data_IF_971152809528
#
_entry.id   IF_971152809528
#
_cell.length_a   1.000
_cell.length_b   1.000
_cell.length_c   1.000
_cell.angle_alpha   90.00
_cell.angle_beta   90.00
_cell.angle_gamma   90.00
#
_symmetry.space_group_name_H-M   'P 1'
#
loop_
_entity.id
_entity.type
_entity.pdbx_description
1 polymer ?
#
# COMPACT_ATOMS: atom_id res chain seq x y z
N UNK A 1 -12.47 36.47 14.17
CA UNK A 1 -11.43 36.48 13.30
C UNK A 1 -11.25 35.10 12.35
N UNK A 2 -11.56 35.81 11.38
CA UNK A 2 -12.21 34.99 9.69
C UNK A 2 -10.84 34.08 9.81
N UNK A 3 -11.63 32.77 8.97
CA UNK A 3 -10.45 31.87 8.38
C UNK A 3 -9.53 32.43 7.16
N UNK A 4 -7.87 32.72 7.07
CA UNK A 4 -7.72 32.84 5.98
C UNK A 4 -7.98 32.51 4.62
N UNK A 5 -8.50 32.81 3.80
CA UNK A 5 -8.31 32.29 2.31
C UNK A 5 -7.38 31.83 2.40
N UNK A 6 -7.74 30.45 1.51
CA UNK A 6 -7.03 29.52 0.60
C UNK A 6 -6.48 30.74 -0.84
N UNK A 7 -4.84 31.04 -0.37
CA UNK A 7 -4.19 31.54 -1.56
C UNK A 7 -4.21 30.79 -2.60
N UNK A 8 -4.92 30.43 -3.60
CA UNK A 8 -4.49 29.65 -4.79
C UNK A 8 -3.54 30.10 -5.54
N UNK A 9 -2.11 29.35 -5.57
CA UNK A 9 -0.90 29.72 -6.34
C UNK A 9 -1.36 30.94 -7.47
N UNK A 10 -0.61 31.46 -7.83
CA UNK A 10 -0.99 32.76 -8.91
C UNK A 10 -0.61 32.32 -9.91
N UNK A 11 0.65 31.44 -10.14
CA UNK A 11 1.52 31.19 -10.69
C UNK A 11 0.79 30.57 -12.38
N UNK A 12 0.59 30.50 -13.47
CA UNK A 12 0.62 29.96 -15.06
C UNK A 12 1.11 28.27 -14.38
N UNK A 13 0.13 27.55 -14.12
CA UNK A 13 0.58 26.11 -13.99
C UNK A 13 0.31 25.64 -15.53
N UNK A 14 1.57 25.11 -16.03
CA UNK A 14 1.78 24.65 -16.98
C UNK A 14 0.93 22.66 -17.50
N UNK A 15 -0.31 22.50 -17.84
CA UNK A 15 -0.45 21.30 -17.95
C UNK A 15 -0.19 20.56 -19.40
N UNK A 16 -0.38 19.27 -19.12
CA UNK A 16 0.25 18.84 -20.38
C UNK A 16 -0.54 17.40 -20.75
N UNK A 17 -1.05 16.52 -21.57
CA UNK A 17 -1.76 15.50 -22.12
C UNK A 17 -0.97 14.49 -21.65
N UNK A 18 -1.26 13.72 -20.58
CA UNK A 18 -1.12 12.08 -20.72
C UNK A 18 -2.46 11.35 -21.23
N UNK A 19 -2.77 10.27 -21.85
CA UNK A 19 -3.42 10.28 -22.61
C UNK A 19 -4.42 9.10 -21.84
N UNK A 20 -5.84 9.22 -21.35
CA UNK A 20 -6.86 9.92 -21.66
C UNK A 20 -6.93 11.21 -20.92
N UNK A 21 -6.27 12.22 -19.93
CA UNK A 21 -6.38 12.73 -19.16
C UNK A 21 -5.62 14.03 -19.26
N UNK A 22 -5.69 15.15 -18.47
CA UNK A 22 -4.83 16.17 -17.92
C UNK A 22 -3.80 15.15 -16.83
N UNK A 23 -2.30 16.03 -17.37
CA UNK A 23 -1.26 16.04 -16.33
C UNK A 23 -0.85 17.43 -15.86
N UNK A 24 -0.28 17.58 -14.57
CA UNK A 24 0.70 18.63 -13.96
C UNK A 24 2.09 17.79 -13.65
N UNK A 25 3.14 18.32 -14.13
CA UNK A 25 4.24 18.07 -13.16
C UNK A 25 4.81 19.44 -12.30
N UNK A 26 5.29 18.87 -11.21
CA UNK A 26 6.17 19.29 -10.31
C UNK A 26 7.94 19.26 -10.08
N UNK A 27 8.48 19.70 -10.69
CA UNK A 27 9.75 19.84 -11.01
C UNK A 27 10.53 19.44 -9.38
N UNK A 28 10.72 18.21 -9.35
CA UNK A 28 11.13 16.85 -8.26
C UNK A 28 12.21 17.73 -7.34
N UNK A 29 12.78 18.49 -8.06
CA UNK A 29 14.36 19.06 -7.42
C UNK A 29 14.11 20.44 -6.70
N UNK A 30 12.93 21.46 -6.92
CA UNK A 30 12.32 22.25 -6.96
C UNK A 30 11.36 22.13 -5.67
N UNK A 31 10.86 21.03 -5.40
CA UNK A 31 9.96 20.50 -4.32
C UNK A 31 10.76 19.74 -3.20
N UNK A 32 11.56 19.28 -3.91
CA UNK A 32 12.79 18.84 -2.50
C UNK A 32 13.12 19.78 -1.77
N UNK A 33 14.07 20.46 -2.36
CA UNK A 33 14.36 21.74 -1.83
C UNK A 33 13.31 22.67 -1.25
N UNK A 34 12.30 23.47 -1.42
CA UNK A 34 11.24 23.57 -1.04
C UNK A 34 11.17 22.93 0.67
N UNK A 35 10.98 21.35 0.84
CA UNK A 35 10.56 20.86 1.86
C UNK A 35 11.82 20.66 2.95
N UNK A 36 13.27 20.77 2.30
CA UNK A 36 14.38 20.51 3.20
C UNK A 36 14.51 21.95 3.56
N UNK A 37 13.85 23.40 2.78
CA UNK A 37 13.95 24.77 3.47
C UNK A 37 12.86 24.78 4.96
N UNK A 38 11.82 24.28 3.94
CA UNK A 38 10.53 23.93 5.42
C UNK A 38 10.91 23.85 6.72
N UNK A 39 11.84 22.54 7.01
CA UNK A 39 12.10 21.90 7.65
C UNK A 39 13.31 21.92 8.30
N UNK A 40 14.00 22.77 8.19
CA UNK A 40 15.35 23.77 8.85
C UNK A 40 16.21 22.86 9.12
N UNK A 41 16.72 21.39 8.21
CA UNK A 41 17.41 20.64 8.20
C UNK A 41 18.93 20.95 7.70
N UNK A 42 19.82 20.64 9.05
CA UNK A 42 21.12 21.05 8.21
C UNK A 42 21.33 19.57 7.59
N UNK A 43 22.45 19.97 6.25
CA UNK A 43 22.49 18.55 5.16
C UNK A 43 23.88 17.76 5.63
N UNK A 44 24.88 18.64 6.64
CA UNK A 44 25.47 17.89 7.11
C UNK A 44 25.64 16.95 7.86
N UNK A 45 24.48 16.11 8.05
CA UNK A 45 24.42 15.18 8.18
C UNK A 45 23.96 13.48 7.69
N UNK A 46 23.96 14.07 6.82
CA UNK A 46 23.21 12.65 5.64
C UNK A 46 23.84 12.81 4.63
N UNK A 47 24.15 11.51 4.52
CA UNK A 47 25.24 10.67 3.22
C UNK A 47 24.53 10.93 1.77
N UNK A 48 23.30 10.90 1.80
CA UNK A 48 22.34 10.56 0.85
C UNK A 48 20.67 11.03 1.36
N UNK A 49 19.72 11.53 0.06
CA UNK A 49 18.53 11.32 0.65
C UNK A 49 18.20 10.42 -0.31
N UNK A 50 17.14 9.44 1.12
CA UNK A 50 16.17 8.35 0.12
C UNK A 50 15.07 9.09 -0.31
N UNK A 51 14.90 8.26 -1.44
CA UNK A 51 13.62 9.16 -1.76
C UNK A 51 12.53 7.82 -1.89
N UNK A 52 10.71 7.27 -1.06
CA UNK A 52 9.69 6.67 -1.03
C UNK A 52 8.70 7.34 -2.19
N UNK A 53 8.65 6.76 -3.40
CA UNK A 53 8.05 6.78 -4.55
C UNK A 53 6.60 6.19 -4.04
N UNK A 54 5.22 7.15 -4.33
CA UNK A 54 4.25 6.15 -4.22
C UNK A 54 3.16 7.04 -4.83
N UNK A 55 2.18 5.82 -5.63
CA UNK A 55 1.07 6.68 -6.22
C UNK A 55 -0.03 5.83 -6.16
N UNK A 56 -1.54 6.37 -6.36
CA UNK A 56 -2.30 5.52 -5.72
C UNK A 56 -3.84 6.41 -6.24
N UNK A 57 -5.01 5.63 -6.73
CA UNK A 57 -5.89 6.12 -7.54
C UNK A 57 -6.99 6.59 -6.37
N UNK A 58 -7.01 8.36 -6.56
CA UNK A 58 -8.19 8.88 -5.71
C UNK A 58 -9.35 9.14 -6.99
N UNK A 59 -10.55 9.26 -6.28
CA UNK A 59 -11.74 9.76 -6.81
C UNK A 59 -11.96 11.24 -6.88
N UNK A 60 -12.36 11.67 -7.14
CA UNK A 60 -12.36 13.08 -6.85
C UNK A 60 -13.85 13.91 -6.67
N UNK A 61 -14.61 12.87 -7.23
CA UNK A 61 -15.99 13.25 -6.84
C UNK A 61 -17.15 12.05 -6.61
N UNK A 62 -17.91 12.67 -6.44
CA UNK A 62 -18.51 11.73 -5.48
C UNK A 62 -19.10 10.26 -6.13
N UNK A 63 -19.51 10.48 -7.62
CA UNK A 63 -19.97 9.54 -8.41
C UNK A 63 -18.65 8.87 -8.86
N UNK A 64 -17.90 9.22 -8.68
CA UNK A 64 -16.61 8.48 -8.85
C UNK A 64 -15.96 8.78 -10.77
N UNK A 65 -16.66 9.28 -11.35
CA UNK A 65 -16.42 9.65 -12.45
C UNK A 65 -15.05 10.60 -13.04
N UNK A 66 -14.26 10.86 -12.35
CA UNK A 66 -12.45 11.30 -12.38
C UNK A 66 -11.87 10.65 -11.65
N UNK A 67 -11.00 10.45 -12.14
CA UNK A 67 -9.98 10.09 -11.31
C UNK A 67 -8.63 10.83 -10.96
N UNK A 68 -7.90 10.90 -10.18
CA UNK A 68 -6.94 11.30 -10.03
C UNK A 68 -5.62 10.38 -9.76
N UNK A 69 -4.47 10.43 -9.49
CA UNK A 69 -3.60 9.76 -9.58
C UNK A 69 -2.28 10.35 -9.35
N UNK A 70 -2.57 11.03 -8.37
CA UNK A 70 -0.88 11.68 -7.41
C UNK A 70 0.38 10.81 -8.06
N UNK A 71 1.20 11.29 -8.31
CA UNK A 71 2.83 10.76 -7.71
C UNK A 71 3.53 11.86 -6.79
N UNK A 72 3.69 10.77 -5.67
CA UNK A 72 3.84 11.63 -4.60
C UNK A 72 5.26 10.86 -4.19
N UNK A 73 6.29 11.62 -3.34
CA UNK A 73 7.07 10.98 -3.13
C UNK A 73 7.63 11.85 -1.31
N UNK A 74 8.12 10.84 -0.43
CA UNK A 74 8.72 11.27 0.70
C UNK A 74 10.41 11.02 1.18
N UNK A 75 10.93 12.20 1.83
CA UNK A 75 12.03 11.80 2.43
C UNK A 75 12.23 10.82 3.33
N UNK A 76 12.32 9.75 3.31
CA UNK A 76 12.56 8.56 3.81
C UNK A 76 13.48 8.56 5.30
N UNK A 77 14.86 8.73 5.29
CA UNK A 77 15.53 9.60 6.26
C UNK A 77 15.71 10.64 6.72
N UNK A 78 14.89 11.46 6.43
CA UNK A 78 14.71 12.67 7.22
C UNK A 78 13.37 12.70 8.58
N UNK A 79 13.26 12.75 9.46
CA UNK A 79 11.82 12.34 10.29
C UNK A 79 11.04 13.61 10.19
N UNK A 80 10.09 13.29 10.36
CA UNK A 80 8.84 14.07 9.74
C UNK A 80 8.71 14.67 8.50
N UNK A 81 9.71 14.47 7.52
CA UNK A 81 9.16 14.30 6.12
C UNK A 81 7.99 14.44 5.75
N UNK A 82 7.08 15.56 5.09
CA UNK A 82 5.63 15.36 4.93
C UNK A 82 6.32 15.06 3.32
N UNK A 83 4.38 14.16 2.64
CA UNK A 83 4.60 13.71 1.34
C UNK A 83 4.61 15.01 0.70
N UNK A 84 5.75 15.00 -0.61
CA UNK A 84 5.71 15.92 -1.56
C UNK A 84 4.76 15.40 -2.77
N UNK A 85 4.20 16.15 -3.45
CA UNK A 85 3.64 15.72 -4.79
C UNK A 85 4.36 16.12 -5.89
N UNK A 86 4.76 15.01 -6.55
CA UNK A 86 5.61 15.35 -7.73
C UNK A 86 4.97 15.56 -9.02
N UNK A 87 3.79 15.22 -9.03
CA UNK A 87 2.53 15.28 -10.31
C UNK A 87 1.27 14.83 -10.05
N UNK A 88 0.04 14.76 -10.60
CA UNK A 88 -0.77 15.12 -10.49
C UNK A 88 -1.80 14.74 -11.93
N UNK A 89 -2.54 13.21 -12.29
CA UNK A 89 -2.70 13.49 -13.36
C UNK A 89 -4.53 13.26 -12.94
N UNK A 90 -5.29 13.82 -14.13
CA UNK A 90 -6.82 13.93 -13.37
C UNK A 90 -7.06 13.46 -15.14
N UNK A 91 -8.34 12.35 -15.08
CA UNK A 91 -8.84 11.94 -16.13
C UNK A 91 -10.22 11.10 -16.13
N UNK A 92 -10.92 10.90 -17.27
CA UNK A 92 -12.24 9.78 -16.72
C UNK A 92 -11.37 8.28 -16.40
N UNK A 93 -10.26 8.01 -16.65
CA UNK A 93 -9.56 6.74 -16.66
C UNK A 93 -8.42 6.85 -16.12
N UNK A 94 -7.98 5.90 -15.55
CA UNK A 94 -6.58 6.02 -15.33
C UNK A 94 -5.77 5.94 -16.55
N UNK A 95 -4.54 6.47 -15.92
CA UNK A 95 -3.59 7.16 -17.45
C UNK A 95 -3.53 5.05 -18.41
N UNK A 96 -3.01 5.70 -19.62
CA UNK A 96 -3.55 4.26 -20.72
C UNK A 96 -2.06 3.85 -20.42
N UNK A 97 -0.73 4.76 -20.58
CA UNK A 97 0.35 3.83 -20.25
C UNK A 97 1.06 4.73 -19.29
N UNK A 98 1.71 3.86 -18.53
CA UNK A 98 2.23 3.72 -17.13
C UNK A 98 4.20 4.92 -17.75
N UNK A 99 4.60 4.41 -18.72
CA UNK A 99 5.95 4.64 -19.51
C UNK A 99 5.43 6.43 -19.20
N UNK A 100 4.61 6.96 -20.08
CA UNK A 100 4.44 8.20 -20.43
C UNK A 100 3.74 8.45 -19.10
N UNK A 101 2.87 8.62 -18.13
CA UNK A 101 2.65 8.73 -16.94
C UNK A 101 3.67 8.99 -15.61
N UNK A 102 4.83 8.30 -16.11
CA UNK A 102 6.57 8.82 -14.93
C UNK A 102 7.12 9.17 -15.54
N UNK A 103 7.19 8.97 -16.88
CA UNK A 103 8.30 9.86 -17.78
C UNK A 103 9.11 11.03 -17.19
N UNK A 104 8.22 12.12 -16.72
CA UNK A 104 8.46 13.40 -16.17
C UNK A 104 9.86 13.20 -14.87
N UNK A 105 9.06 12.35 -13.91
CA UNK A 105 9.48 11.88 -12.75
C UNK A 105 10.98 11.18 -12.87
N UNK A 106 10.99 10.02 -14.27
CA UNK A 106 12.03 9.40 -14.32
C UNK A 106 13.09 10.46 -14.43
N UNK A 107 12.95 11.19 -15.11
CA UNK A 107 13.91 12.56 -15.87
C UNK A 107 13.95 13.36 -15.18
N UNK A 108 13.35 13.68 -14.05
CA UNK A 108 13.84 14.37 -12.80
C UNK A 108 14.89 13.34 -11.85
N UNK A 109 14.58 12.56 -11.53
CA UNK A 109 15.32 11.48 -11.05
C UNK A 109 16.63 11.06 -11.95
N UNK A 110 17.02 11.18 -12.89
CA UNK A 110 18.29 10.33 -13.96
C UNK A 110 18.90 11.77 -14.14
N UNK A 111 18.22 13.10 -14.23
CA UNK A 111 19.06 14.32 -14.02
C UNK A 111 19.90 14.78 -12.73
N UNK A 112 19.06 14.52 -11.18
CA UNK A 112 19.30 15.01 -10.12
C UNK A 112 20.68 13.68 -9.97
N UNK A 113 20.54 12.10 -10.22
CA UNK A 113 21.43 11.33 -10.27
C UNK A 113 22.54 12.07 -11.10
N UNK A 114 22.68 11.96 -12.14
CA UNK A 114 23.52 12.06 -13.44
C UNK A 114 24.42 13.78 -12.31
N UNK A 115 23.55 14.88 -12.03
CA UNK A 115 24.27 16.12 -11.71
C UNK A 115 24.83 15.62 -10.30
N UNK A 116 25.09 13.94 -9.46
CA UNK A 116 25.24 13.87 -7.99
C UNK A 116 24.81 13.98 -7.14
N UNK A 117 23.80 14.94 -7.58
CA UNK A 117 22.39 14.55 -6.33
C UNK A 117 21.62 16.35 -6.62
N UNK A 118 21.44 16.76 -5.16
CA UNK A 118 20.96 18.09 -4.75
C UNK A 118 21.72 19.01 -4.18
N UNK A 119 22.13 20.41 -4.59
CA UNK A 119 23.19 21.13 -4.18
C UNK A 119 22.37 21.89 -2.84
N UNK A 120 22.43 21.79 -1.58
CA UNK A 120 21.76 22.65 -0.55
C UNK A 120 22.55 23.06 0.36
N UNK A 121 22.14 24.17 0.78
CA UNK A 121 24.00 24.58 2.04
C UNK A 121 25.10 24.45 1.35
N UNK A 122 25.40 24.98 -0.15
CA UNK A 122 26.75 24.69 -0.40
C UNK A 122 27.00 23.60 -0.54
N UNK A 123 26.48 22.51 -0.22
CA UNK A 123 26.77 20.55 -0.28
C UNK A 123 25.90 19.97 -1.10
N UNK A 124 26.27 19.63 -1.87
CA UNK A 124 25.89 18.16 -2.95
C UNK A 124 25.68 17.13 -2.26
N UNK A 125 24.20 16.55 -1.99
CA UNK A 125 23.72 15.67 -1.19
C UNK A 125 23.63 14.20 -2.59
N UNK A 126 24.30 12.91 -2.89
CA UNK A 126 23.27 12.19 -3.40
C UNK A 126 21.74 11.77 -3.29
N UNK A 127 21.08 11.48 -4.03
CA UNK A 127 19.75 10.89 -4.28
C UNK A 127 19.70 9.39 -4.61
N UNK A 128 18.71 8.44 -3.75
CA UNK A 128 18.90 7.19 -4.09
C UNK A 128 17.21 7.20 -3.75
N UNK A 129 16.73 6.25 -4.59
CA UNK A 129 15.06 5.85 -4.50
C UNK A 129 15.20 4.68 -3.58
N UNK A 130 14.53 4.86 -2.57
CA UNK A 130 14.46 3.65 -1.46
C UNK A 130 13.59 2.60 -1.92
N UNK A 131 11.81 3.25 -1.77
CA UNK A 131 11.36 2.33 -2.27
C UNK A 131 10.10 2.79 -3.28
N UNK A 132 9.11 1.60 -4.52
CA UNK A 132 8.15 1.95 -5.15
C UNK A 132 7.13 1.91 -3.81
N UNK A 133 5.90 2.16 -3.77
CA UNK A 133 5.35 2.07 -3.08
C UNK A 133 3.56 2.31 -3.37
N UNK A 134 2.71 1.14 -3.76
CA UNK A 134 1.34 1.23 -4.29
C UNK A 134 0.60 -0.08 -3.78
N UNK A 135 -0.41 0.11 -3.83
CA UNK A 135 -2.13 -0.90 -4.03
C UNK A 135 -1.57 -1.71 -5.28
N UNK A 136 -2.41 -2.65 -5.19
CA UNK A 136 -2.18 -4.20 -5.94
C UNK A 136 -2.26 -3.65 -7.59
N UNK A 137 -3.38 -2.87 -7.76
CA UNK A 137 -3.84 -2.47 -8.81
C UNK A 137 -3.00 -1.63 -9.44
N UNK A 138 -2.52 0.03 -9.09
CA UNK A 138 -1.36 0.72 -8.89
C UNK A 138 -0.08 0.00 -9.83
N UNK A 139 0.30 -0.43 -8.48
CA UNK A 139 1.82 -1.65 -8.70
C UNK A 139 1.29 -2.21 -10.07
N UNK A 140 0.63 -3.32 -10.35
CA UNK A 140 0.37 -3.51 -11.67
C UNK A 140 0.80 -3.17 -13.21
N UNK A 141 -0.01 -2.01 -12.49
CA UNK A 141 -0.20 -0.64 -13.97
C UNK A 141 1.48 0.07 -14.41
N UNK A 142 2.23 0.17 -12.68
CA UNK A 142 3.42 0.69 -12.88
C UNK A 142 4.69 -0.37 -13.33
N UNK A 143 4.44 -1.67 -12.58
CA UNK A 143 5.36 -2.67 -13.38
C UNK A 143 5.13 -3.31 -14.42
N UNK A 144 4.02 -2.82 -14.98
CA UNK A 144 3.49 -3.39 -16.07
C UNK A 144 3.64 -4.89 -16.44
N UNK A 145 2.68 -5.20 -15.15
CA UNK A 145 2.83 -6.72 -15.10
C UNK A 145 1.36 -7.10 -15.06
N UNK A 146 1.04 -8.60 -14.89
CA UNK A 146 -0.65 -9.06 -14.84
C UNK A 146 -1.37 -8.83 -12.89
N UNK A 147 -2.59 -8.41 -13.44
CA UNK A 147 -3.12 -7.95 -12.18
C UNK A 147 -3.55 -8.96 -11.11
N UNK A 148 -3.97 -8.39 -9.84
CA UNK A 148 -4.15 -9.35 -9.05
C UNK A 148 -5.08 -10.20 -9.39
N UNK A 149 -5.96 -10.59 -10.01
CA UNK A 149 -6.99 -11.36 -10.78
C UNK A 149 -6.29 -12.27 -11.44
N UNK A 150 -4.95 -12.35 -11.57
CA UNK A 150 -4.38 -13.19 -12.80
C UNK A 150 -4.13 -14.47 -12.73
N UNK A 151 -3.32 -15.07 -13.58
CA UNK A 151 -3.25 -16.65 -13.78
C UNK A 151 -1.70 -16.22 -12.84
N UNK A 152 -0.81 -15.46 -12.83
CA UNK A 152 0.56 -15.57 -12.36
C UNK A 152 0.09 -13.89 -11.79
N UNK A 153 0.03 -13.22 -10.61
CA UNK A 153 -0.50 -12.27 -10.51
C UNK A 153 0.57 -11.22 -9.26
N UNK A 154 1.23 -12.67 -8.64
CA UNK A 154 2.60 -12.09 -7.67
C UNK A 154 3.57 -11.30 -8.26
N UNK A 155 4.16 -10.39 -7.90
CA UNK A 155 5.63 -9.32 -7.89
C UNK A 155 6.87 -9.97 -7.06
N UNK A 156 6.35 -10.85 -6.33
CA UNK A 156 7.75 -11.26 -5.73
C UNK A 156 7.87 -13.07 -5.94
N UNK A 157 6.68 -14.09 -6.20
CA UNK A 157 6.47 -15.28 -6.71
C UNK A 157 6.42 -15.93 -7.07
N UNK A 158 6.98 -16.84 -8.00
CA UNK A 158 5.87 -17.25 -9.35
C UNK A 158 4.46 -18.06 -9.03
N UNK A 159 3.60 -17.82 -8.15
CA UNK A 159 2.21 -18.47 -7.54
C UNK A 159 1.43 -18.51 -8.56
N UNK A 160 0.78 -19.43 -8.57
CA UNK A 160 -0.39 -19.63 -9.76
C UNK A 160 -1.74 -19.59 -8.96
N UNK A 161 -2.82 -19.34 -9.81
CA UNK A 161 -3.97 -19.31 -9.82
C UNK A 161 -4.01 -20.83 -9.78
N UNK A 162 -5.19 -21.22 -8.96
CA UNK A 162 -6.13 -22.07 -9.32
C UNK A 162 -7.44 -22.24 -8.99
N UNK A 163 -8.11 -22.72 -10.10
CA UNK A 163 -9.86 -23.25 -9.98
C UNK A 163 -10.52 -23.38 -8.89
N UNK A 164 -10.87 -23.48 -7.64
CA UNK A 164 -11.77 -24.44 -6.60
C UNK A 164 -12.51 -23.61 -6.37
N UNK A 165 -13.86 -24.74 -6.64
CA UNK A 165 -15.48 -24.41 -5.79
C UNK A 165 -15.93 -22.87 -6.99
N UNK A 166 -15.64 -23.12 -8.09
CA UNK A 166 -15.86 -21.79 -8.64
C UNK A 166 -15.30 -20.35 -8.20
N UNK A 167 -14.23 -20.63 -7.44
CA UNK A 167 -13.35 -19.18 -6.78
C UNK A 167 -11.84 -19.58 -7.62
N UNK A 168 -11.05 -18.47 -7.71
CA UNK A 168 -9.82 -18.40 -7.69
C UNK A 168 -8.91 -18.01 -6.69
N UNK A 169 -8.47 -19.52 -6.21
CA UNK A 169 -7.64 -19.37 -5.04
C UNK A 169 -6.08 -19.99 -5.60
N UNK A 170 -5.35 -19.11 -4.62
CA UNK A 170 -3.82 -19.25 -4.33
C UNK A 170 -2.93 -20.07 -3.46
N UNK A 171 -2.58 -21.38 -3.60
CA UNK A 171 -2.61 -22.03 -2.76
C UNK A 171 -1.01 -22.82 -2.71
N UNK A 172 -0.08 -23.24 -1.89
CA UNK A 172 1.17 -24.02 -1.40
C UNK A 172 1.86 -21.86 -0.82
N UNK A 173 2.91 -22.80 -0.19
CA UNK A 173 3.84 -21.59 0.49
C UNK A 173 5.17 -21.49 0.36
N UNK A 174 5.27 -22.49 -0.95
CA UNK A 174 6.92 -22.95 -1.38
C UNK A 174 6.80 -22.54 -2.88
N UNK A 175 7.01 -21.14 -3.31
CA UNK A 175 7.30 -20.92 -5.00
C UNK A 175 8.18 -19.68 -4.90
N UNK A 176 8.97 -20.66 -6.17
CA UNK A 176 9.84 -19.08 -6.43
C UNK A 176 10.00 -17.95 -6.34
N UNK A 177 11.01 -17.21 -5.95
CA UNK A 177 10.99 -16.24 -5.57
C UNK A 177 11.34 -15.52 -7.26
N UNK A 178 10.77 -14.37 -7.63
CA UNK A 178 11.57 -13.61 -8.05
C UNK A 178 12.82 -12.19 -8.22
N UNK A 179 13.25 -12.18 -8.88
CA UNK A 179 14.44 -11.08 -8.82
C UNK A 179 14.38 -10.31 -9.83
N UNK A 180 15.31 -9.20 -9.38
CA UNK A 180 15.28 -7.80 -9.78
C UNK A 180 15.40 -7.71 -11.38
N UNK A 181 16.83 -8.71 -11.81
CA UNK A 181 16.98 -9.00 -12.90
C UNK A 181 15.73 -10.37 -14.13
N UNK A 182 15.55 -10.92 -13.59
CA UNK A 182 14.14 -11.37 -14.34
C UNK A 182 12.89 -10.43 -14.38
N UNK A 183 12.53 -9.42 -13.84
CA UNK A 183 11.77 -8.32 -14.12
C UNK A 183 12.27 -7.39 -15.16
N UNK A 184 13.55 -7.22 -14.88
CA UNK A 184 14.04 -5.84 -15.74
C UNK A 184 14.32 -6.50 -17.51
N UNK A 185 14.31 -8.38 -17.89
CA UNK A 185 14.39 -8.86 -18.63
C UNK A 185 12.69 -9.03 -19.05
N UNK A 186 12.10 -8.95 -18.24
CA UNK A 186 10.73 -9.41 -18.27
C UNK A 186 10.22 -10.89 -19.14
N UNK A 187 10.94 -12.02 -18.09
CA UNK A 187 11.52 -13.32 -18.34
C UNK A 187 10.21 -14.00 -18.35
N UNK A 188 9.34 -13.77 -17.60
CA UNK A 188 7.87 -14.25 -17.22
C UNK A 188 6.77 -13.74 -18.81
N UNK A 189 6.67 -14.57 -19.64
CA UNK A 189 5.62 -14.03 -20.46
C UNK A 189 3.99 -14.28 -19.77
N UNK A 190 4.48 -14.72 -19.23
CA UNK A 190 2.32 -14.44 -18.66
C UNK A 190 2.52 -13.71 -17.28
N UNK A 191 3.62 -13.06 -16.81
CA UNK A 191 3.53 -12.35 -15.88
C UNK A 191 3.35 -11.06 -16.07
N UNK A 192 4.57 -10.91 -17.58
CA UNK A 192 4.84 -9.37 -17.71
C UNK A 192 4.48 -9.13 -19.06
N UNK A 193 3.60 -7.76 -19.05
CA UNK A 193 2.92 -7.40 -20.22
C UNK A 193 4.10 -5.91 -20.76
N UNK A 194 4.77 -5.95 -20.41
CA UNK A 194 6.35 -4.98 -21.07
C UNK A 194 7.12 -4.33 -19.78
N UNK A 195 8.07 -3.46 -20.59
CA UNK A 195 8.76 -3.16 -19.47
C UNK A 195 8.29 -2.14 -18.44
N UNK A 196 9.13 -1.55 -17.18
CA UNK A 196 8.18 -1.16 -16.53
C UNK A 196 8.67 0.78 -16.58
N UNK A 197 8.32 1.43 -16.13
CA UNK A 197 9.17 2.96 -16.40
C UNK A 197 10.50 3.15 -14.89
N UNK A 198 10.01 2.06 -14.08
CA UNK A 198 11.39 1.94 -12.68
C UNK A 198 12.60 1.37 -13.36
N UNK A 199 12.48 0.54 -14.67
CA UNK A 199 13.66 -0.37 -15.11
C UNK A 199 14.83 0.89 -15.11
N UNK A 200 14.05 2.19 -16.16
CA UNK A 200 15.16 3.22 -16.15
C UNK A 200 16.05 4.39 -15.37
N UNK A 201 15.62 3.59 -13.48
CA UNK A 201 16.51 4.11 -12.48
C UNK A 201 16.77 3.32 -11.68
N UNK A 202 18.25 3.70 -10.85
CA UNK A 202 18.93 2.74 -10.41
C UNK A 202 18.24 2.08 -9.25
N UNK A 203 17.02 0.96 -9.14
CA UNK A 203 15.99 0.14 -7.83
C UNK A 203 15.85 -0.69 -8.48
N UNK A 204 15.65 -1.54 -7.23
CA UNK A 204 14.94 -3.20 -7.73
C UNK A 204 13.63 -3.44 -7.99
N UNK A 205 12.99 -3.31 -9.16
CA UNK A 205 12.13 -3.67 -9.62
C UNK A 205 10.99 -4.84 -8.73
N UNK A 206 11.57 -6.03 -7.84
CA UNK A 206 11.34 -6.44 -6.93
C UNK A 206 11.25 -6.17 -5.84
N UNK A 207 13.00 -6.37 -5.33
CA UNK A 207 13.25 -5.84 -4.07
C UNK A 207 12.92 -4.83 -3.21
N UNK A 208 13.09 -3.37 -3.99
CA UNK A 208 12.46 -2.44 -3.68
C UNK A 208 11.07 -1.90 -3.65
N UNK A 209 10.37 -2.90 -4.19
CA UNK A 209 9.01 -2.75 -4.50
C UNK A 209 7.58 -3.35 -3.22
N UNK A 210 7.75 -3.04 -2.06
CA UNK A 210 6.72 -3.48 -0.91
C UNK A 210 5.72 -3.77 -1.21
N UNK A 211 4.81 -4.56 -0.76
CA UNK A 211 3.48 -4.74 -0.96
C UNK A 211 3.03 -3.62 0.49
N UNK A 212 2.09 -3.39 -0.09
CA UNK A 212 1.64 -1.81 0.77
C UNK A 212 0.42 -2.72 1.84
N UNK A 213 0.98 -2.58 3.46
CA UNK A 213 0.31 -2.74 4.32
C UNK A 213 -1.25 -2.50 4.86
N UNK A 214 -1.69 -1.58 3.99
CA UNK A 214 -2.67 -0.61 4.37
C UNK A 214 -3.71 -1.49 3.96
N UNK A 215 -4.08 -1.96 2.46
CA UNK A 215 -4.21 -2.69 1.55
C UNK A 215 -4.79 -3.80 1.82
N UNK A 216 -3.31 -4.48 2.05
CA UNK A 216 -2.95 -6.40 2.43
C UNK A 216 -3.92 -6.38 3.20
N UNK A 217 -3.47 -5.76 4.67
CA UNK A 217 -3.53 -6.43 6.30
C UNK A 217 -4.88 -5.50 6.64
N UNK A 218 -5.01 -4.51 6.89
CA UNK A 218 -6.13 -4.05 7.19
C UNK A 218 -7.23 -3.93 6.19
N UNK A 219 -7.16 -3.45 5.26
CA UNK A 219 -8.54 -3.59 4.12
C UNK A 219 -8.84 -5.06 3.46
N UNK A 220 -7.68 -5.89 3.21
CA UNK A 220 -8.46 -7.18 2.47
C UNK A 220 -8.02 -7.96 4.19
N UNK A 221 -7.23 -8.49 4.22
CA UNK A 221 -7.05 -9.73 5.57
C UNK A 221 -8.22 -9.58 6.65
N UNK A 222 -8.24 -8.20 6.87
CA UNK A 222 -8.79 -7.95 8.07
C UNK A 222 -10.64 -7.82 7.94
N UNK A 223 -10.65 -7.63 6.55
CA UNK A 223 -12.36 -7.56 6.11
C UNK A 223 -12.44 -8.51 5.87
N UNK A 224 -11.80 -9.41 4.94
CA UNK A 224 -12.11 -10.82 5.01
C UNK A 224 -12.30 -11.72 6.22
N UNK A 225 -11.91 -12.31 7.28
CA UNK A 225 -11.87 -12.41 8.78
C UNK A 225 -13.44 -11.58 9.38
N UNK A 226 -13.54 -10.33 9.20
CA UNK A 226 -14.93 -10.09 9.88
C UNK A 226 -15.80 -10.60 8.42
N UNK A 227 -16.15 -10.67 7.19
CA UNK A 227 -16.90 -10.84 6.74
C UNK A 227 -17.32 -12.36 6.82
N UNK A 228 -16.10 -13.15 6.98
CA UNK A 228 -16.31 -14.76 7.23
C UNK A 228 -17.07 -14.87 9.13
N UNK A 229 -16.55 -13.93 9.91
CA UNK A 229 -17.31 -13.80 11.18
C UNK A 229 -18.24 -13.38 11.46
N UNK A 230 -18.93 -12.56 10.69
CA UNK A 230 -20.18 -11.96 10.53
C UNK A 230 -21.49 -12.85 9.95
N UNK A 231 -20.92 -13.09 8.20
CA UNK A 231 -21.70 -13.13 7.52
C UNK A 231 -21.47 -14.90 7.35
N UNK A 232 -20.35 -15.61 7.35
CA UNK A 232 -20.18 -16.69 7.36
C UNK A 232 -20.01 -17.11 5.65
N UNK A 233 -18.98 -15.77 4.96
CA UNK A 233 -18.92 -15.76 3.56
C UNK A 233 -18.21 -16.82 2.68
N UNK A 234 -17.08 -17.41 3.45
CA UNK A 234 -16.47 -18.55 3.10
C UNK A 234 -16.72 -19.82 3.12
N UNK A 235 -16.48 -19.98 4.81
CA UNK A 235 -17.04 -21.34 5.55
C UNK A 235 -18.16 -20.88 6.80
N UNK A 236 -19.11 -22.09 6.69
CA UNK A 236 -20.47 -21.47 7.72
C UNK A 236 -19.40 -21.55 8.92
N UNK A 237 -18.48 -22.68 9.33
CA UNK A 237 -17.93 -23.38 10.34
C UNK A 237 -17.17 -21.93 11.17
N UNK A 238 -16.89 -20.88 10.10
CA UNK A 238 -16.04 -19.37 10.87
C UNK A 238 -17.26 -18.50 11.75
N UNK A 239 -18.39 -18.62 11.10
CA UNK A 239 -19.40 -17.78 11.25
C UNK A 239 -20.10 -18.06 12.74
N UNK A 240 -20.04 -16.42 13.36
CA UNK A 240 -19.94 -16.94 14.58
C UNK A 240 -21.85 -16.41 14.75
N UNK A 241 -22.05 -17.09 16.29
CA UNK A 241 -23.72 -17.10 16.16
C UNK A 241 -23.62 -15.50 16.69
N UNK A 242 -24.90 -15.14 16.60
CA UNK A 242 -25.84 -13.77 17.31
C UNK A 242 -25.70 -13.36 18.38
N UNK A 243 -25.53 -14.19 19.35
CA UNK A 243 -25.10 -14.39 21.09
C UNK A 243 -23.55 -13.54 20.58
N UNK A 244 -22.66 -14.40 20.19
CA UNK A 244 -21.08 -14.14 20.16
C UNK A 244 -20.68 -12.78 19.68
N UNK A 245 -21.52 -12.10 18.33
CA UNK A 245 -21.48 -11.23 17.29
C UNK A 245 -22.36 -9.94 18.54
N UNK A 246 -22.94 -10.08 19.10
CA UNK A 246 -23.24 -9.08 20.14
C UNK A 246 -22.73 -8.75 21.58
N UNK A 247 -21.97 -9.81 21.93
CA UNK A 247 -20.65 -9.80 23.10
C UNK A 247 -19.37 -9.44 22.59
N UNK A 248 -18.88 -9.24 21.30
CA UNK A 248 -18.01 -8.72 20.62
C UNK A 248 -18.30 -7.17 19.94
N UNK A 249 -19.51 -7.01 19.75
CA UNK A 249 -19.60 -5.47 19.37
C UNK A 249 -20.37 -4.85 20.96
N UNK A 250 -20.54 -5.40 21.99
CA UNK A 250 -20.68 -4.78 23.40
C UNK A 250 -19.40 -4.25 23.83
N UNK A 251 -18.34 -4.98 23.79
CA UNK A 251 -16.66 -5.16 24.29
C UNK A 251 -16.67 -3.73 23.29
N UNK A 252 -16.49 -3.95 21.97
CA UNK A 252 -16.08 -2.56 21.27
C UNK A 252 -17.05 -1.43 21.84
N UNK A 253 -18.28 -1.53 22.13
CA UNK A 253 -18.90 -0.06 22.78
C UNK A 253 -18.03 0.17 24.24
N UNK A 254 -17.77 -0.79 24.45
CA UNK A 254 -17.22 -0.22 25.88
C UNK A 254 -15.97 0.49 25.22
N UNK A 255 -15.11 -0.17 24.66
CA UNK A 255 -13.90 0.16 24.35
C UNK A 255 -13.79 1.79 23.95
N UNK A 256 -14.67 1.67 23.10
CA UNK A 256 -15.16 2.68 22.69
C UNK A 256 -15.51 4.20 23.72
N UNK A 257 -15.28 3.85 24.66
CA UNK A 257 -15.67 4.77 26.17
C UNK A 257 -13.95 5.03 26.26
N UNK A 258 -13.22 4.32 26.43
CA UNK A 258 -11.23 4.58 26.53
C UNK A 258 -10.70 4.48 25.45
N UNK A 259 -11.29 5.03 24.65
CA UNK A 259 -10.28 5.08 23.12
C UNK A 259 -9.73 6.12 23.01
N UNK A 260 -8.48 5.96 23.28
CA UNK A 260 -7.17 7.46 23.57
C UNK A 260 -7.40 8.41 21.97
N UNK A 261 -7.07 10.03 22.25
CA UNK A 261 -7.39 10.54 21.05
C UNK A 261 -6.04 10.85 20.15
N UNK A 262 -5.52 9.74 20.46
CA UNK A 262 -4.31 9.24 19.00
C UNK A 262 -4.61 8.28 18.24
N UNK A 263 -5.66 7.55 17.90
CA UNK A 263 -6.49 6.97 17.73
C UNK A 263 -7.28 7.77 16.47
N UNK A 264 -6.97 7.70 14.88
CA UNK A 264 -8.04 8.70 14.06
C UNK A 264 -9.79 8.21 14.45
N UNK A 265 -9.80 6.75 14.65
CA UNK A 265 -11.16 7.06 14.66
C UNK A 265 -11.27 5.56 16.48
N UNK A 266 -12.39 5.94 16.60
CA UNK A 266 -13.09 5.24 17.73
C UNK A 266 -13.74 3.73 17.31
N UNK A 267 -13.51 3.01 18.18
CA UNK A 267 -14.12 1.43 17.91
C UNK A 267 -15.48 1.73 17.85
N UNK A 268 -15.87 0.96 16.77
CA UNK A 268 -17.16 0.79 16.58
C UNK A 268 -17.94 -0.72 16.38
N UNK A 269 -19.16 -1.05 16.66
CA UNK A 269 -19.82 -2.12 16.58
C UNK A 269 -19.43 -3.49 15.08
N UNK A 270 -19.21 -4.31 14.80
CA UNK A 270 -18.43 -5.47 14.40
C UNK A 270 -19.36 -5.56 13.23
N UNK A 271 -20.86 -5.53 13.29
CA UNK A 271 -21.82 -5.54 12.27
C UNK A 271 -21.70 -4.32 11.15
N UNK A 272 -20.87 -3.24 11.75
CA UNK A 272 -20.53 -2.09 10.88
C UNK A 272 -19.58 -2.21 9.78
N UNK A 273 -18.81 -3.26 9.93
CA UNK A 273 -17.37 -3.28 9.49
C UNK A 273 -17.34 -2.77 8.22
N UNK A 274 -18.32 -3.16 6.79
CA UNK A 274 -18.15 -2.98 5.88
C UNK A 274 -18.45 -1.14 5.74
N UNK A 275 -18.34 -0.36 6.35
CA UNK A 275 -18.22 1.15 6.59
C UNK A 275 -16.73 1.56 7.37
N UNK A 276 -15.86 0.05 7.50
CA UNK A 276 -14.54 0.95 8.65
C UNK A 276 -13.60 1.04 7.04
N UNK A 277 -12.74 2.20 7.76
CA UNK A 277 -11.65 2.55 7.10
C UNK A 277 -10.50 1.55 7.62
N UNK A 278 -9.12 1.83 6.48
CA UNK A 278 -8.28 0.88 7.05
C UNK A 278 -8.11 1.26 8.98
N UNK A 279 -7.78 2.25 8.91
CA UNK A 279 -7.08 2.42 10.28
C UNK A 279 -8.13 1.75 11.62
N UNK A 280 -9.19 1.53 11.23
CA UNK A 280 -10.30 0.69 12.17
C UNK A 280 -10.18 -0.78 12.69
N UNK A 281 -10.18 -1.51 11.60
CA UNK A 281 -9.14 -2.49 10.84
C UNK A 281 -7.57 -2.86 11.92
N UNK A 282 -7.20 -1.97 11.49
CA UNK A 282 -5.84 -1.52 11.44
C UNK A 282 -5.84 -1.64 13.80
N UNK A 283 -6.71 -0.46 14.38
CA UNK A 283 -6.69 -0.47 15.41
C UNK A 283 -7.33 -1.77 16.28
N UNK A 284 -8.23 -2.45 15.49
CA UNK A 284 -8.88 -4.30 15.77
C UNK A 284 -7.43 -4.61 15.72
N UNK A 285 -6.77 -5.27 14.76
CA UNK A 285 -5.96 -5.74 14.99
C UNK A 285 -4.77 -5.91 15.64
N UNK A 286 -4.23 -4.79 15.86
CA UNK A 286 -3.08 -4.26 16.70
C UNK A 286 -3.17 -4.34 18.72
N UNK A 287 -4.88 -3.34 18.58
CA UNK A 287 -5.11 -3.33 20.02
C UNK A 287 -6.06 -3.99 19.88
N UNK A 288 -7.51 -3.59 19.74
CA UNK A 288 -8.57 -3.93 20.68
C UNK A 288 -9.10 -5.45 20.20
N UNK A 289 -9.02 -5.88 19.22
CA UNK A 289 -8.99 -7.47 18.92
C UNK A 289 -8.99 -8.30 19.76
N UNK A 290 -7.42 -8.22 20.38
CA UNK A 290 -7.31 -9.57 21.10
C UNK A 290 -8.07 -10.04 22.43
N UNK A 291 -8.72 -8.92 23.11
CA UNK A 291 -9.95 -8.32 24.06
C UNK A 291 -11.50 -8.55 23.91
N UNK A 292 -11.55 -7.90 22.36
CA UNK A 292 -12.98 -8.36 21.86
C UNK A 292 -13.11 -10.10 21.18
N UNK A 293 -11.86 -10.45 21.15
CA UNK A 293 -12.13 -11.65 20.65
C UNK A 293 -12.18 -12.69 21.84
N UNK A 294 -11.46 -12.54 22.44
CA UNK A 294 -10.96 -13.24 23.42
C UNK A 294 -12.45 -14.46 23.98
N UNK A 295 -12.14 -15.35 24.33
CA UNK A 295 -13.82 -16.46 24.46
C UNK A 295 -14.56 -16.54 23.33
N UNK A 296 -14.48 -15.74 22.20
CA UNK A 296 -15.67 -15.91 20.92
C UNK A 296 -15.22 -17.05 20.01
N UNK A 297 -13.62 -16.02 19.49
CA UNK A 297 -13.06 -17.25 18.21
C UNK A 297 -13.03 -18.54 18.89
N UNK A 298 -12.31 -19.98 17.95
CA UNK A 298 -12.15 -20.52 18.51
C UNK A 298 -10.74 -20.69 18.40
N UNK A 299 -10.01 -21.38 19.33
CA UNK A 299 -8.38 -21.62 19.91
C UNK A 299 -7.63 -21.33 17.90
N UNK A 300 -7.81 -21.93 17.18
CA UNK A 300 -7.31 -21.72 15.69
C UNK A 300 -7.16 -20.63 14.97
N UNK A 301 -8.68 -19.94 15.19
CA UNK A 301 -8.83 -18.62 14.54
C UNK A 301 -8.06 -17.46 15.43
N UNK A 302 -8.23 -17.69 16.38
CA UNK A 302 -7.71 -16.55 17.79
C UNK A 302 -6.37 -16.81 17.80
N UNK A 303 -5.44 -17.96 17.33
CA UNK A 303 -4.02 -17.91 16.88
C UNK A 303 -3.27 -17.29 15.41
N UNK A 304 -4.45 -17.45 15.24
CA UNK A 304 -4.18 -16.55 13.39
C UNK A 304 -4.13 -15.33 13.34
N UNK A 305 -5.12 -14.44 14.39
CA UNK A 305 -5.20 -13.87 14.16
C UNK A 305 -3.82 -12.83 15.17
N UNK A 306 -3.51 -13.46 16.30
CA UNK A 306 -2.48 -13.74 17.10
C UNK A 306 -1.54 -13.34 16.33
N UNK A 307 -0.94 -14.60 14.98
CA UNK A 307 -0.16 -14.65 14.35
C UNK A 307 0.08 -13.39 13.21
N UNK A 308 -1.05 -13.09 12.73
CA UNK A 308 -1.29 -11.47 11.95
C UNK A 308 -1.19 -10.61 12.52
N UNK A 309 -1.13 -10.28 13.80
CA UNK A 309 -0.81 -9.56 14.99
C UNK A 309 0.56 -9.07 14.90
N UNK A 310 1.14 -10.12 15.63
CA UNK A 310 2.61 -10.48 15.68
C UNK A 310 3.38 -9.68 14.72
N UNK A 311 3.09 -10.82 13.47
CA UNK A 311 3.85 -10.14 12.00
C UNK A 311 3.45 -8.40 11.45
N UNK A 312 2.19 -8.35 11.64
CA UNK A 312 2.08 -6.86 11.72
C UNK A 312 2.59 -5.84 12.54
N UNK A 313 3.30 -6.12 13.84
CA UNK A 313 4.22 -5.09 14.71
C UNK A 313 5.24 -5.35 14.51
N UNK A 314 6.10 -6.57 13.88
CA UNK A 314 7.25 -6.56 13.36
C UNK A 314 7.53 -5.75 11.86
N UNK A 315 6.11 -6.00 11.04
CA UNK A 315 6.15 -5.07 9.82
C UNK A 315 6.39 -3.29 9.90
N UNK A 316 5.72 -2.95 11.01
CA UNK A 316 6.04 -1.68 11.37
C UNK A 316 7.26 -1.28 12.20
N UNK A 317 7.64 -2.16 12.92
CA UNK A 317 8.93 -1.81 13.64
C UNK A 317 10.38 -2.01 12.63
N UNK A 318 10.13 -3.01 11.83
CA UNK A 318 11.35 -3.33 10.63
C UNK A 318 11.26 -2.58 9.65
N UNK A 319 11.16 -0.76 9.77
CA UNK A 319 11.06 -0.47 8.53
C UNK A 319 12.48 -0.29 7.51
N UNK A 320 13.32 -1.24 7.78
CA UNK A 320 14.52 -1.83 6.69
C UNK A 320 14.34 -3.10 6.14
N UNK A 321 13.41 -4.01 6.94
CA UNK A 321 13.44 -5.08 5.85
C UNK A 321 12.17 -5.83 6.02
N UNK A 322 11.54 -5.18 4.27
CA UNK A 322 10.22 -5.78 4.12
C UNK A 322 10.09 -7.27 3.43
N UNK A 323 11.25 -7.64 3.05
CA UNK A 323 10.77 -9.02 1.70
C UNK A 323 10.32 -10.31 2.34
N UNK A 324 10.58 -10.66 3.31
CA UNK A 324 10.09 -12.50 4.03
C UNK A 324 8.74 -12.39 4.93
N UNK A 325 8.45 -11.17 5.54
CA UNK A 325 7.12 -10.76 6.55
C UNK A 325 5.90 -10.76 5.92
N UNK A 326 5.79 -10.21 4.61
CA UNK A 326 4.89 -9.93 3.91
C UNK A 326 4.36 -10.85 3.58
N UNK A 327 5.58 -11.65 2.77
CA UNK A 327 5.33 -13.06 2.16
C UNK A 327 4.30 -13.87 2.74
N UNK A 328 4.98 -14.35 3.67
CA UNK A 328 4.53 -15.04 4.85
C UNK A 328 2.81 -14.37 5.03
N UNK A 329 2.49 -13.18 5.87
CA UNK A 329 1.16 -12.93 6.20
C UNK A 329 0.23 -13.13 5.37
N UNK A 330 0.42 -12.85 3.76
CA UNK A 330 -0.53 -13.57 2.61
C UNK A 330 -0.40 -15.07 2.66
N UNK A 331 0.60 -15.64 2.84
CA UNK A 331 0.31 -16.93 2.08
C UNK A 331 -0.35 -17.60 3.10
N UNK A 332 0.06 -17.07 4.87
CA UNK A 332 -0.53 -17.37 6.16
C UNK A 332 -2.08 -17.46 5.79
N UNK A 333 -2.70 -16.54 5.60
CA UNK A 333 -3.80 -16.28 4.85
C UNK A 333 -4.60 -16.92 3.82
N UNK A 334 -3.80 -17.07 3.06
CA UNK A 334 -4.78 -18.02 2.10
C UNK A 334 -4.14 -19.38 2.39
N UNK A 335 -3.31 -20.33 3.00
CA UNK A 335 -2.88 -21.28 3.26
C UNK A 335 -3.78 -21.17 4.92
N UNK A 336 -4.07 -20.98 5.58
CA UNK A 336 -5.47 -21.21 6.44
C UNK A 336 -6.83 -20.62 6.41
N UNK A 337 -6.99 -19.73 5.02
CA UNK A 337 -8.51 -20.22 4.53
C UNK A 337 -9.06 -21.15 3.82
N UNK A 338 -8.36 -22.15 3.07
CA UNK A 338 -7.90 -22.96 2.13
C UNK A 338 -7.61 -24.39 3.19
N UNK A 339 -7.24 -24.75 4.41
CA UNK A 339 -7.60 -25.78 4.92
C UNK A 339 -8.69 -25.57 5.70
N UNK A 340 -9.67 -24.52 6.25
CA UNK A 340 -11.01 -24.22 6.71
C UNK A 340 -11.64 -24.72 5.84
N UNK A 341 -11.39 -24.72 4.07
CA UNK A 341 -12.44 -25.26 3.20
C UNK A 341 -11.67 -26.47 2.92
N UNK A 342 -10.69 -27.48 3.46
CA UNK A 342 -10.39 -28.64 3.21
C UNK A 342 -10.42 -29.52 3.90
N UNK A 343 -10.42 -29.28 5.23
CA UNK A 343 -10.93 -30.23 6.44
C UNK A 343 -12.20 -30.54 6.80
N UNK A 344 -13.21 -30.08 5.80
CA UNK A 344 -14.27 -30.64 5.78
C UNK A 344 -14.70 -31.23 4.01
N UNK A 345 -13.72 -32.03 3.83
CA UNK A 345 -14.41 -33.31 3.16
C UNK A 345 -13.56 -34.49 3.27
#
# INVERSE_FOLDING_TARGET
MAPSGHNTPRGSIVTSVVAPGEYIHFDLRSQILKELLNSCYMTSDLSDLQLDIHTDRCALDKSGCIHVWPIQCRIANLPNSKPIVVSVYKGKQKPSDSNIFFKKLITDIGCLISSGGITFNSSTVPITVRNFIADAPARAFVLNHAGHESFKPCSKCTIRSVKADGRTAFTGVDHSLRTDDEYVRCADEQHHKGVSPLSLIPMGLVSQVPFEYMHIVCRGDMKKLFSAWVHGKYTRSTKLSRRQIELMSSRMHILCKYCPSDFARRPRPIQVYLKYKATEFRQFLLYTGPVVTFGVLNEEVHYQVAILRSLSEDLLFAANNYMGQLLILIIFMNSCISPMMLDVL
#
